data_IF_833491468640
#
_entry.id   IF_833491468640
#
_cell.length_a   1.000
_cell.length_b   1.000
_cell.length_c   1.000
_cell.angle_alpha   90.00
_cell.angle_beta   90.00
_cell.angle_gamma   90.00
#
_symmetry.space_group_name_H-M   'P 1'
#
loop_
_entity.id
_entity.type
_entity.pdbx_description
1 polymer ?
#
# COMPACT_ATOMS: atom_id res chain seq x y z
N UNK A 1 3.43 -1.19 -18.91
CA UNK A 1 2.16 -0.82 -19.02
C UNK A 1 2.00 -0.68 -17.22
N UNK A 2 1.94 0.65 -17.20
CA UNK A 2 1.88 0.85 -15.67
C UNK A 2 0.06 0.54 -15.34
N UNK A 3 -0.17 -0.43 -13.97
CA UNK A 3 -1.41 -0.40 -13.94
C UNK A 3 -1.96 1.07 -13.40
N UNK A 4 -3.47 0.89 -14.20
CA UNK A 4 -3.95 2.18 -13.68
C UNK A 4 -4.42 2.02 -12.27
N UNK A 5 -4.40 3.03 -11.13
CA UNK A 5 -4.84 3.04 -10.03
C UNK A 5 -6.56 2.90 -9.68
N UNK A 6 -6.89 1.98 -9.01
CA UNK A 6 -8.36 2.06 -8.54
C UNK A 6 -8.57 3.15 -8.24
N UNK A 7 -10.30 3.56 -8.55
CA UNK A 7 -10.65 5.17 -8.20
C UNK A 7 -10.86 5.09 -6.31
N UNK A 8 -10.32 5.26 -5.84
CA UNK A 8 -11.30 5.54 -4.13
C UNK A 8 -11.77 6.80 -3.73
N UNK A 9 -12.81 6.93 -3.04
CA UNK A 9 -13.47 8.14 -2.46
C UNK A 9 -13.51 7.93 -0.99
N UNK A 10 -13.17 9.02 0.19
CA UNK A 10 -13.30 9.36 1.17
C UNK A 10 -14.28 9.87 1.99
N UNK A 11 -14.99 9.11 2.81
CA UNK A 11 -15.88 9.55 3.62
C UNK A 11 -15.51 10.00 4.80
N UNK A 12 -15.94 11.58 5.21
CA UNK A 12 -15.72 11.58 6.25
C UNK A 12 -16.91 12.60 6.85
N UNK A 13 -16.91 12.42 8.41
CA UNK A 13 -18.09 12.94 8.85
C UNK A 13 -17.24 13.77 10.39
N UNK A 14 -17.81 15.23 10.05
CA UNK A 14 -17.52 15.89 11.38
C UNK A 14 -18.22 16.35 11.92
N UNK A 15 -19.35 15.96 12.74
CA UNK A 15 -20.69 16.27 13.10
C UNK A 15 -20.66 16.28 14.53
N UNK A 16 -19.54 15.52 14.78
CA UNK A 16 -19.70 14.41 16.57
C UNK A 16 -18.28 13.74 16.52
N UNK A 17 -17.32 14.04 18.10
CA UNK A 17 -16.29 13.08 18.62
C UNK A 17 -16.72 11.67 18.21
N UNK A 18 -16.12 10.72 18.21
CA UNK A 18 -14.76 10.81 17.21
C UNK A 18 -15.28 11.21 15.84
N UNK A 19 -14.65 11.80 15.53
CA UNK A 19 -14.18 11.71 13.74
C UNK A 19 -13.76 10.65 13.11
N UNK A 20 -14.89 10.00 12.16
CA UNK A 20 -14.97 8.83 11.37
C UNK A 20 -14.50 9.05 9.86
N UNK A 21 -13.33 8.76 9.43
CA UNK A 21 -12.94 8.52 7.75
C UNK A 21 -13.18 6.69 7.13
N UNK A 22 -13.95 7.19 6.42
CA UNK A 22 -13.82 5.65 5.90
C UNK A 22 -13.29 5.77 4.25
N UNK A 23 -12.64 4.69 3.78
CA UNK A 23 -12.29 4.78 2.56
C UNK A 23 -12.82 3.90 1.64
N UNK A 24 -14.03 4.16 0.80
CA UNK A 24 -14.83 3.56 0.03
C UNK A 24 -13.67 3.60 -1.03
N UNK A 25 -13.45 2.01 -1.64
CA UNK A 25 -12.66 1.51 -2.62
C UNK A 25 -13.95 0.83 -3.81
N UNK A 26 -14.04 1.60 -5.04
CA UNK A 26 -14.66 1.68 -5.90
C UNK A 26 -13.81 0.41 -7.07
N UNK A 27 -13.34 -0.48 -6.49
CA UNK A 27 -12.68 -1.37 -6.78
C UNK A 27 -13.83 -2.17 -8.29
N UNK A 28 -13.34 -3.51 -8.65
CA UNK A 28 -14.24 -4.37 -10.12
C UNK A 28 -15.62 -4.54 -9.87
N UNK A 29 -16.01 -4.37 -8.80
CA UNK A 29 -17.77 -4.37 -8.09
C UNK A 29 -18.27 -3.51 -8.96
N UNK A 30 -19.51 -3.92 -9.06
CA UNK A 30 -20.65 -3.26 -9.57
C UNK A 30 -21.01 -1.44 -9.29
N UNK A 31 -21.26 -0.95 -10.18
CA UNK A 31 -21.64 0.59 -9.67
C UNK A 31 -22.67 0.94 -8.38
N UNK A 32 -21.82 1.54 -7.03
CA UNK A 32 -22.55 1.63 -5.77
C UNK A 32 -23.60 2.57 -6.14
N UNK A 33 -24.46 2.98 -5.74
CA UNK A 33 -25.30 3.88 -5.49
C UNK A 33 -25.10 4.73 -4.01
N UNK A 34 -25.26 5.86 -4.25
CA UNK A 34 -25.13 6.24 -2.91
C UNK A 34 -26.15 5.97 -1.31
N UNK A 35 -26.85 5.57 -1.77
CA UNK A 35 -27.67 5.16 -0.52
C UNK A 35 -27.02 3.83 0.30
N UNK A 36 -26.68 3.02 -1.29
CA UNK A 36 -26.24 1.62 -0.38
C UNK A 36 -24.95 2.21 -0.25
N UNK A 37 -24.01 3.14 -0.04
CA UNK A 37 -22.37 3.47 0.29
C UNK A 37 -22.53 4.45 1.31
N UNK A 38 -24.10 4.85 1.79
CA UNK A 38 -24.13 5.92 3.26
C UNK A 38 -24.91 4.34 4.16
N UNK A 39 -25.11 3.21 3.66
CA UNK A 39 -25.54 1.91 4.83
C UNK A 39 -24.18 1.25 4.77
N UNK A 40 -23.37 1.64 4.00
CA UNK A 40 -22.34 1.12 4.31
C UNK A 40 -21.02 2.04 5.39
N UNK A 41 -21.45 3.20 4.97
CA UNK A 41 -20.67 4.22 6.05
C UNK A 41 -21.37 3.56 7.58
N UNK A 42 -22.76 4.16 7.43
CA UNK A 42 -23.35 3.85 8.99
C UNK A 42 -23.02 2.73 9.49
N UNK A 43 -23.17 1.35 9.12
CA UNK A 43 -22.60 -0.24 9.06
C UNK A 43 -21.04 0.40 10.01
N UNK A 44 -20.10 0.77 9.64
CA UNK A 44 -18.33 1.03 9.75
C UNK A 44 -18.85 1.58 10.87
N UNK A 45 -19.49 2.96 10.80
CA UNK A 45 -19.08 3.66 11.92
C UNK A 45 -19.60 2.91 13.20
N UNK A 46 -21.02 2.16 13.36
CA UNK A 46 -21.25 1.29 14.31
C UNK A 46 -20.52 0.60 15.30
N UNK A 47 -18.88 0.16 14.72
CA UNK A 47 -18.14 -0.63 15.25
C UNK A 47 -16.99 0.48 16.47
N UNK A 48 -17.52 2.25 16.06
CA UNK A 48 -16.86 3.16 17.17
C UNK A 48 -17.63 2.95 18.65
N UNK A 49 -19.07 1.87 18.17
CA UNK A 49 -19.81 1.94 19.80
C UNK A 49 -20.82 2.94 19.71
N UNK A 50 -21.17 3.68 18.64
CA UNK A 50 -22.30 4.79 17.77
C UNK A 50 -22.94 4.42 16.87
N UNK A 51 -24.25 4.45 16.59
CA UNK A 51 -25.14 4.17 15.63
C UNK A 51 -25.32 5.32 15.15
N UNK A 52 -25.29 5.19 13.51
CA UNK A 52 -26.20 6.68 12.74
C UNK A 52 -27.44 5.72 11.95
N UNK A 53 -28.32 6.71 11.83
CA UNK A 53 -29.47 6.26 11.23
C UNK A 53 -29.11 6.32 9.84
N UNK A 54 -28.81 5.34 8.48
CA UNK A 54 -29.21 5.78 7.10
C UNK A 54 -29.91 6.64 6.68
N UNK A 55 -31.14 6.32 7.16
CA UNK A 55 -31.87 7.58 6.25
C UNK A 55 -32.22 8.73 6.72
N UNK A 56 -31.40 8.81 8.00
CA UNK A 56 -30.38 10.67 8.17
C UNK A 56 -29.27 10.78 7.70
N UNK A 57 -29.05 10.32 6.77
CA UNK A 57 -27.26 10.44 6.22
C UNK A 57 -27.73 10.64 4.90
N UNK A 58 -27.07 12.12 4.45
CA UNK A 58 -26.61 12.47 3.62
C UNK A 58 -25.04 12.87 3.21
N UNK A 59 -24.74 12.91 1.78
CA UNK A 59 -23.67 12.62 1.19
C UNK A 59 -23.64 13.87 0.17
N UNK A 60 -22.37 14.55 0.44
CA UNK A 60 -22.54 16.12 0.03
C UNK A 60 -20.77 16.21 -1.09
N UNK A 61 -20.58 16.36 -1.67
CA UNK A 61 -19.25 17.19 -2.17
C UNK A 61 -18.62 18.36 -1.55
N UNK A 62 -16.72 18.50 -1.63
CA UNK A 62 -16.68 19.66 -1.30
C UNK A 62 -16.88 21.01 -1.17
N UNK A 63 -17.71 21.24 -2.00
CA UNK A 63 -18.36 22.56 -2.47
C UNK A 63 -19.96 22.87 -1.72
N UNK A 64 -20.39 21.18 -1.42
CA UNK A 64 -21.46 21.48 -0.31
C UNK A 64 -22.73 20.65 -0.90
N UNK A 65 -22.60 20.88 -2.62
CA UNK A 65 -23.66 20.14 -3.59
C UNK A 65 -23.69 18.69 -2.90
N UNK A 66 -25.32 18.22 -2.33
CA UNK A 66 -25.41 16.72 -2.32
C UNK A 66 -26.11 15.82 -3.33
N UNK A 67 -25.73 14.88 -2.85
CA UNK A 67 -25.89 13.82 -3.77
C UNK A 67 -26.98 13.08 -3.85
N UNK A 68 -27.90 12.91 -4.73
CA UNK A 68 -29.24 12.38 -4.84
C UNK A 68 -29.09 10.35 -4.24
N UNK A 69 -29.66 10.40 -3.95
CA UNK A 69 -29.56 8.35 -2.92
C UNK A 69 -29.43 7.41 -3.93
N UNK A 70 -29.95 7.70 -5.10
CA UNK A 70 -30.04 6.95 -6.35
C UNK A 70 -29.10 7.09 -7.53
N UNK A 71 -27.90 8.22 -7.01
CA UNK A 71 -26.66 8.51 -8.01
C UNK A 71 -25.26 7.31 -7.81
N UNK A 72 -25.29 7.09 -9.04
CA UNK A 72 -24.16 5.59 -8.97
C UNK A 72 -22.86 6.54 -8.90
N UNK A 73 -21.90 6.50 -8.03
CA UNK A 73 -20.38 6.72 -7.32
C UNK A 73 -19.75 6.00 -8.51
N UNK A 74 -18.50 6.33 -8.94
CA UNK A 74 -18.42 8.07 -8.77
C UNK A 74 -18.76 8.71 -10.20
N UNK A 75 -20.37 9.09 -9.91
CA UNK A 75 -20.93 9.68 -10.78
C UNK A 75 -20.34 11.30 -11.31
N UNK A 76 -19.28 11.47 -12.26
CA UNK A 76 -19.19 12.88 -12.94
C UNK A 76 -17.47 13.10 -11.48
N UNK A 77 -17.37 12.39 -10.20
CA UNK A 77 -16.38 12.90 -9.56
C UNK A 77 -15.42 12.69 -10.09
N UNK A 78 -14.28 13.41 -9.85
CA UNK A 78 -12.94 13.39 -10.01
C UNK A 78 -12.32 12.25 -9.33
N UNK A 79 -11.04 11.63 -9.75
CA UNK A 79 -10.83 10.57 -8.95
C UNK A 79 -9.92 11.59 -7.56
N UNK A 80 -10.13 10.49 -6.97
CA UNK A 80 -9.73 11.25 -5.27
C UNK A 80 -10.26 12.26 -4.64
N UNK A 81 -11.62 12.66 -5.29
CA UNK A 81 -12.59 13.48 -4.57
C UNK A 81 -13.18 12.79 -3.13
N UNK A 82 -12.54 13.86 -2.22
CA UNK A 82 -13.58 13.69 -0.75
C UNK A 82 -15.01 13.80 -0.70
N UNK A 83 -15.30 13.22 0.18
CA UNK A 83 -17.17 13.45 0.20
C UNK A 83 -17.41 13.48 1.32
N UNK A 84 -18.50 13.97 2.07
CA UNK A 84 -18.50 14.82 3.29
C UNK A 84 -20.13 13.50 3.54
N UNK A 85 -19.58 12.89 4.86
CA UNK A 85 -21.27 12.76 5.44
C UNK A 85 -21.89 13.33 6.20
N UNK A 86 -23.03 13.85 6.06
CA UNK A 86 -23.94 14.33 7.16
C UNK A 86 -24.83 13.98 7.88
N UNK A 87 -25.20 13.87 9.22
CA UNK A 87 -26.51 13.30 9.64
C UNK A 87 -27.18 14.37 10.61
N UNK A 88 -28.43 14.42 9.79
CA UNK A 88 -29.69 15.40 10.38
C UNK A 88 -29.98 14.85 11.70
N UNK A 89 -29.36 13.69 11.95
CA UNK A 89 -30.13 13.01 13.74
C UNK A 89 -28.09 13.25 14.42
N UNK A 90 -28.23 13.47 15.57
CA UNK A 90 -27.06 13.17 16.30
C UNK A 90 -27.08 11.59 16.48
N UNK A 91 -25.38 10.89 16.64
CA UNK A 91 -25.25 9.95 16.69
C UNK A 91 -25.68 9.28 17.63
N UNK A 92 -26.39 8.11 18.06
CA UNK A 92 -26.64 7.38 19.46
C UNK A 92 -25.74 6.44 19.93
N UNK A 93 -25.50 6.15 21.18
CA UNK A 93 -24.78 4.79 21.55
C UNK A 93 -25.36 3.52 20.65
N UNK A 94 -24.43 2.85 20.07
CA UNK A 94 -24.75 1.36 19.88
C UNK A 94 -25.45 -0.41 19.93
N UNK A 95 -27.06 -0.71 20.03
CA UNK A 95 -26.95 -1.61 20.30
C UNK A 95 -25.96 -2.58 20.36
N UNK A 96 -25.32 -2.95 21.04
CA UNK A 96 -24.05 -3.74 21.50
C UNK A 96 -24.41 -5.45 20.69
N UNK A 97 -26.04 -5.85 20.78
CA UNK A 97 -26.05 -6.52 19.55
C UNK A 97 -26.22 -6.39 18.52
N UNK A 98 -26.05 -5.20 17.85
CA UNK A 98 -26.28 -4.97 16.55
C UNK A 98 -24.54 -5.13 16.12
N UNK A 99 -23.80 -3.99 17.38
CA UNK A 99 -22.50 -4.66 16.78
C UNK A 99 -22.05 -6.00 16.34
N UNK A 100 -22.47 -6.53 17.39
CA UNK A 100 -21.70 -8.16 17.24
C UNK A 100 -22.08 -8.43 15.77
N UNK A 101 -23.75 -8.42 15.19
CA UNK A 101 -24.50 -8.60 14.34
C UNK A 101 -23.66 -8.07 12.88
N UNK A 102 -23.01 -6.98 13.18
CA UNK A 102 -22.23 -6.56 12.05
C UNK A 102 -20.78 -6.77 11.53
N UNK A 103 -20.46 -6.77 12.89
CA UNK A 103 -18.92 -7.91 12.83
C UNK A 103 -18.96 -8.44 12.14
N UNK A 104 -20.08 -9.79 12.51
CA UNK A 104 -20.12 -11.09 11.90
C UNK A 104 -20.32 -11.26 10.20
N UNK A 105 -21.24 -9.97 9.99
CA UNK A 105 -21.55 -10.10 8.71
C UNK A 105 -20.27 -9.64 7.87
N UNK A 106 -19.45 -8.60 8.14
CA UNK A 106 -18.59 -8.22 7.48
C UNK A 106 -17.27 -9.10 7.19
N UNK A 107 -17.27 -10.08 7.98
CA UNK A 107 -16.01 -11.30 8.17
C UNK A 107 -16.67 -12.32 6.88
N UNK A 108 -18.26 -12.65 7.13
CA UNK A 108 -18.87 -13.50 6.12
C UNK A 108 -18.67 -12.88 4.63
N UNK A 109 -18.91 -11.33 4.61
CA UNK A 109 -18.87 -11.25 3.27
C UNK A 109 -17.25 -11.41 3.29
N UNK A 110 -16.38 -10.75 3.71
CA UNK A 110 -15.10 -11.30 3.36
C UNK A 110 -15.18 -12.96 2.95
N UNK A 111 -15.06 -13.87 3.40
CA UNK A 111 -15.22 -15.20 3.42
C UNK A 111 -16.16 -15.36 1.70
N UNK A 112 -17.16 -14.85 1.30
CA UNK A 112 -18.04 -15.58 0.71
C UNK A 112 -17.01 -14.66 -0.61
N UNK A 113 -16.11 -13.50 -1.08
CA UNK A 113 -15.75 -12.96 -1.87
C UNK A 113 -14.13 -13.58 -2.22
N UNK A 114 -13.74 -14.81 -1.32
CA UNK A 114 -12.37 -15.45 -1.79
C UNK A 114 -13.16 -16.63 -2.40
N UNK A 115 -14.40 -17.39 -1.77
CA UNK A 115 -14.78 -18.64 -2.79
C UNK A 115 -15.06 -18.24 -4.26
N UNK A 116 -15.74 -17.34 -4.76
CA UNK A 116 -16.02 -17.04 -6.13
C UNK A 116 -14.84 -16.39 -6.99
N UNK A 117 -13.42 -16.40 -6.58
CA UNK A 117 -12.34 -16.17 -7.47
C UNK A 117 -12.34 -17.71 -8.40
N UNK A 118 -12.41 -18.85 -8.46
CA UNK A 118 -12.16 -20.28 -9.15
C UNK A 118 -12.86 -20.76 -10.18
N UNK A 119 -13.53 -19.27 -11.13
CA UNK A 119 -13.87 -19.57 -11.97
C UNK A 119 -12.76 -19.76 -13.24
N UNK A 120 -13.03 -20.86 -14.33
CA UNK A 120 -11.99 -20.73 -15.53
C UNK A 120 -11.93 -19.77 -16.28
N UNK A 121 -10.79 -19.01 -15.86
CA UNK A 121 -10.16 -17.89 -17.04
C UNK A 121 -10.46 -18.21 -18.58
N UNK A 122 -11.69 -17.20 -18.43
CA UNK A 122 -11.82 -17.24 -19.99
C UNK A 122 -10.73 -16.48 -21.17
N UNK A 123 -10.03 -16.67 -21.74
CA UNK A 123 -8.57 -16.07 -22.79
C UNK A 123 -9.42 -14.69 -22.95
N UNK A 124 -8.31 -13.50 -22.76
CA UNK A 124 -8.42 -12.25 -22.97
C UNK A 124 -8.51 -12.04 -25.12
N UNK A 125 -10.31 -12.12 -24.94
CA UNK A 125 -10.58 -11.48 -26.37
C UNK A 125 -10.15 -10.04 -26.21
N UNK A 126 -9.08 -9.55 -27.12
CA UNK A 126 -9.27 -8.13 -27.58
C UNK A 126 -9.96 -7.97 -28.66
N UNK A 127 -11.25 -7.63 -28.36
CA UNK A 127 -12.22 -6.43 -29.16
C UNK A 127 -11.27 -5.59 -29.81
N UNK A 128 -10.88 -5.95 -31.15
CA UNK A 128 -10.70 -4.33 -31.82
C UNK A 128 -11.83 -4.50 -33.14
N UNK A 129 -12.23 -3.69 -32.71
CA UNK A 129 -13.69 -3.38 -33.81
C UNK A 129 -12.86 -3.37 -35.22
N UNK A 130 -13.65 -4.35 -36.01
CA UNK A 130 -13.36 -4.54 -37.47
C UNK A 130 -13.40 -3.14 -37.70
N UNK A 131 -12.57 -2.37 -38.94
CA UNK A 131 -12.19 -0.51 -39.31
C UNK A 131 -11.52 0.22 -38.20
N UNK A 132 -10.53 -0.54 -37.13
CA UNK A 132 -10.40 0.28 -36.20
C UNK A 132 -8.65 0.79 -36.78
N UNK A 133 -7.72 1.72 -37.07
CA UNK A 133 -6.66 2.34 -37.16
C UNK A 133 -5.84 1.06 -36.41
N UNK A 134 -5.99 0.18 -34.84
CA UNK A 134 -5.31 -0.82 -34.58
C UNK A 134 -5.70 -1.77 -35.11
N UNK A 135 -6.24 -2.67 -35.94
CA UNK A 135 -6.34 -3.53 -36.76
C UNK A 135 -5.80 -3.37 -37.94
N UNK A 136 -5.64 -1.71 -39.08
CA UNK A 136 -4.97 -1.92 -39.63
C UNK A 136 -3.56 -1.99 -39.37
N UNK A 137 -3.10 -1.47 -38.07
CA UNK A 137 -1.89 -1.17 -37.96
C UNK A 137 -0.95 -2.82 -37.77
N UNK A 138 -1.85 -3.34 -36.52
CA UNK A 138 -1.68 -4.76 -36.67
C UNK A 138 -1.52 -5.80 -37.83
N UNK A 139 -2.53 -5.68 -39.08
CA UNK A 139 -2.05 -5.87 -40.35
C UNK A 139 -0.62 -5.78 -41.32
N UNK A 140 -0.32 -4.52 -40.51
CA UNK A 140 0.87 -3.75 -41.34
C UNK A 140 1.99 -4.37 -39.96
N UNK A 141 2.05 -5.31 -39.43
CA UNK A 141 2.91 -5.56 -38.57
C UNK A 141 4.00 -6.43 -39.03
N UNK A 142 4.26 -6.61 -40.35
CA UNK A 142 5.68 -7.12 -40.85
C UNK A 142 7.05 -6.31 -41.56
N UNK A 143 6.66 -5.06 -42.00
CA UNK A 143 7.78 -4.41 -42.53
C UNK A 143 8.40 -3.08 -41.88
N UNK A 144 8.03 -2.76 -40.85
CA UNK A 144 8.94 -2.06 -40.11
C UNK A 144 9.00 -2.33 -38.18
N UNK A 145 9.53 -3.71 -38.60
CA UNK A 145 10.40 -4.51 -37.20
C UNK A 145 11.81 -3.45 -37.20
N UNK A 146 11.63 -2.46 -36.63
CA UNK A 146 13.26 -1.95 -36.23
C UNK A 146 13.77 -3.06 -34.74
N UNK A 147 14.41 -4.55 -35.49
CA UNK A 147 15.12 -5.40 -34.72
C UNK A 147 15.33 -6.89 -35.42
N UNK A 148 16.12 -6.45 -36.29
CA UNK A 148 17.40 -7.49 -36.83
C UNK A 148 18.55 -6.29 -37.16
N UNK A 149 19.24 -6.25 -36.58
CA UNK A 149 21.52 -6.26 -36.53
C UNK A 149 21.75 -7.14 -35.49
N UNK A 150 21.60 -8.21 -35.91
CA UNK A 150 22.12 -9.27 -35.17
C UNK A 150 23.23 -9.86 -36.76
N UNK A 151 24.37 -8.57 -36.92
CA UNK A 151 25.14 -8.75 -38.32
C UNK A 151 25.68 -10.13 -38.68
N UNK A 152 25.56 -10.61 -39.74
CA UNK A 152 26.29 -12.17 -40.31
C UNK A 152 27.62 -11.32 -40.69
N UNK A 153 28.77 -11.66 -39.43
CA UNK A 153 29.93 -11.37 -39.12
C UNK A 153 30.36 -12.73 -40.03
N UNK A 154 30.57 -12.97 -40.92
CA UNK A 154 31.46 -14.10 -41.96
C UNK A 154 32.66 -13.49 -41.28
N UNK A 155 33.29 -13.90 -40.25
CA UNK A 155 34.90 -14.12 -39.80
C UNK A 155 35.29 -15.16 -39.55
N UNK A 156 36.32 -15.67 -39.69
CA UNK A 156 37.48 -16.43 -39.04
C UNK A 156 36.67 -17.31 -37.52
N UNK A 157 36.29 -18.55 -37.49
CA UNK A 157 36.66 -19.15 -36.24
C UNK A 157 37.36 -19.21 -35.15
N UNK A 158 37.34 -17.86 -34.30
CA UNK A 158 38.07 -18.29 -33.47
C UNK A 158 37.18 -19.58 -32.32
N UNK A 159 37.96 -20.01 -31.58
CA UNK A 159 37.27 -21.04 -30.51
C UNK A 159 36.81 -20.12 -29.28
N UNK A 160 35.24 -20.13 -29.56
CA UNK A 160 34.60 -19.45 -28.58
C UNK A 160 34.77 -20.33 -27.59
N UNK A 161 35.02 -20.00 -26.55
CA UNK A 161 34.86 -20.92 -25.18
C UNK A 161 33.48 -20.81 -24.40
N UNK A 162 32.93 -22.30 -24.17
CA UNK A 162 31.58 -23.15 -24.05
C UNK A 162 31.20 -22.03 -22.65
N UNK A 163 29.91 -21.51 -22.79
CA UNK A 163 29.24 -20.71 -22.16
C UNK A 163 29.22 -21.65 -20.54
N UNK A 164 29.82 -21.14 -19.40
CA UNK A 164 30.13 -21.80 -17.93
C UNK A 164 28.66 -21.62 -17.75
N UNK A 165 28.30 -23.03 -17.45
CA UNK A 165 26.67 -23.18 -16.84
C UNK A 165 26.81 -22.30 -15.96
N UNK A 166 25.75 -21.16 -15.84
CA UNK A 166 25.08 -20.76 -14.41
C UNK A 166 24.40 -21.93 -13.84
N UNK A 167 25.06 -21.72 -12.50
CA UNK A 167 24.36 -22.79 -11.28
C UNK A 167 23.34 -21.88 -11.29
N UNK A 168 22.31 -23.15 -11.60
CA UNK A 168 20.51 -22.57 -11.15
C UNK A 168 20.45 -22.60 -9.78
N UNK A 169 20.49 -21.79 -9.15
CA UNK A 169 20.23 -21.17 -7.40
C UNK A 169 18.90 -21.52 -7.26
N UNK A 170 18.40 -22.55 -6.45
CA UNK A 170 17.45 -23.28 -6.43
C UNK A 170 16.44 -22.22 -6.03
N UNK A 171 15.58 -21.83 -7.06
CA UNK A 171 14.47 -21.06 -6.69
C UNK A 171 13.54 -21.79 -6.03
N UNK A 172 12.74 -22.15 -5.05
CA UNK A 172 11.61 -22.21 -5.03
C UNK A 172 10.71 -22.21 -3.30
N UNK A 173 11.67 -21.05 -2.84
CA UNK A 173 10.96 -20.40 -1.56
C UNK A 173 9.47 -20.08 -2.31
N UNK A 174 8.53 -20.01 -1.99
CA UNK A 174 6.94 -19.80 -2.20
C UNK A 174 6.80 -18.13 -1.64
N UNK A 175 6.55 -17.61 -1.99
CA UNK A 175 6.79 -15.75 -1.72
C UNK A 175 5.76 -15.69 -0.44
N UNK A 176 6.69 -15.63 0.37
CA UNK A 176 5.88 -15.25 2.08
C UNK A 176 5.22 -14.21 1.65
N UNK A 177 3.20 -14.28 2.02
CA UNK A 177 2.53 -13.17 2.38
C UNK A 177 3.25 -12.11 2.96
N UNK A 178 3.57 -10.98 2.38
CA UNK A 178 3.58 -9.48 3.09
C UNK A 178 3.13 -8.69 3.63
N UNK A 179 3.28 -8.41 4.94
CA UNK A 179 2.26 -7.33 6.03
C UNK A 179 3.25 -6.51 6.11
N UNK A 180 2.84 -5.27 5.54
CA UNK A 180 2.99 -3.75 6.11
C UNK A 180 3.16 -3.61 7.31
N UNK A 181 4.03 -3.18 8.20
CA UNK A 181 4.33 -3.13 9.42
C UNK A 181 3.57 -1.42 9.31
N UNK A 182 2.38 -1.13 10.19
CA UNK A 182 1.53 0.52 9.77
C UNK A 182 2.50 1.35 11.21
N UNK A 183 1.93 0.38 12.34
CA UNK A 183 2.23 0.70 13.58
C UNK A 183 3.65 1.05 14.44
N UNK A 184 3.87 1.87 14.81
CA UNK A 184 5.31 2.04 15.34
C UNK A 184 5.24 3.53 15.73
N UNK A 185 5.88 3.47 16.57
CA UNK A 185 6.34 4.77 17.66
C UNK A 185 8.22 5.15 17.37
N UNK A 186 8.40 6.44 17.41
CA UNK A 186 10.00 7.08 17.50
C UNK A 186 10.07 7.73 18.26
N UNK A 187 11.19 7.75 18.77
CA UNK A 187 11.81 8.75 20.07
C UNK A 187 13.31 9.23 19.50
N UNK A 188 13.34 10.42 19.37
CA UNK A 188 14.63 11.42 19.28
C UNK A 188 15.54 11.35 20.39
N UNK A 189 16.52 10.56 20.42
CA UNK A 189 17.84 10.74 21.47
C UNK A 189 18.83 11.24 20.98
N UNK A 190 18.81 13.19 20.85
CA UNK A 190 20.20 13.54 20.05
C UNK A 190 20.60 13.02 19.63
N UNK A 191 21.58 12.11 19.90
CA UNK A 191 22.50 11.58 18.38
C UNK A 191 21.58 10.06 18.21
N UNK A 192 20.81 9.81 18.58
CA UNK A 192 19.70 8.27 17.80
C UNK A 192 18.73 8.51 17.70
N UNK A 193 17.85 8.29 16.85
CA UNK A 193 16.66 7.89 16.71
C UNK A 193 15.95 6.19 16.82
N UNK A 194 15.25 6.01 17.84
CA UNK A 194 14.65 4.85 18.55
C UNK A 194 13.18 4.64 17.91
N UNK A 195 13.11 3.55 16.85
CA UNK A 195 11.72 3.02 16.57
C UNK A 195 11.07 1.89 17.13
N UNK A 196 10.16 2.08 17.91
CA UNK A 196 9.59 0.85 18.66
C UNK A 196 8.81 0.45 17.45
N UNK A 197 8.60 -0.53 16.81
CA UNK A 197 7.69 -1.58 16.56
C UNK A 197 6.98 -2.90 17.78
N UNK A 198 5.57 -2.55 17.95
CA UNK A 198 5.05 -3.56 18.93
C UNK A 198 5.15 -4.88 17.80
N UNK A 199 5.50 -5.29 18.87
CA UNK A 199 5.33 -7.05 18.05
C UNK A 199 5.64 -8.71 19.19
N UNK A 200 4.79 -8.69 19.37
CA UNK A 200 4.13 -9.79 20.10
C UNK A 200 5.35 -11.23 19.88
N UNK A 201 6.05 -11.86 20.68
CA UNK A 201 7.16 -12.71 20.49
C UNK A 201 7.92 -12.32 19.65
N UNK A 202 8.78 -11.42 19.09
CA UNK A 202 9.67 -10.25 19.08
C UNK A 202 11.12 -10.91 19.68
N UNK A 203 10.94 -11.31 21.30
CA UNK A 203 12.25 -11.40 21.95
C UNK A 203 12.60 -13.23 21.55
N UNK A 204 11.65 -14.06 20.87
CA UNK A 204 11.49 -15.54 20.35
C UNK A 204 12.28 -15.66 19.40
N UNK A 205 11.82 -14.66 18.40
CA UNK A 205 12.56 -14.90 16.97
C UNK A 205 13.81 -15.52 16.78
N UNK A 206 13.57 -16.63 15.96
CA UNK A 206 15.03 -17.62 15.75
C UNK A 206 15.81 -16.57 14.48
N UNK A 207 17.37 -16.73 15.17
CA UNK A 207 18.30 -15.79 14.41
C UNK A 207 18.21 -16.49 12.93
N UNK A 208 18.35 -15.08 11.98
CA UNK A 208 18.06 -15.02 10.53
C UNK A 208 16.50 -14.42 10.61
N UNK A 209 15.58 -13.78 11.44
CA UNK A 209 14.52 -14.06 10.89
C UNK A 209 14.50 -12.49 10.79
N UNK A 210 15.33 -11.79 11.15
CA UNK A 210 15.27 -10.30 11.25
C UNK A 210 16.20 -9.91 9.76
N UNK A 211 16.15 -9.21 9.13
CA UNK A 211 17.11 -8.80 8.10
C UNK A 211 16.89 -7.23 7.95
N UNK A 212 17.64 -6.35 8.38
CA UNK A 212 17.35 -4.82 8.49
C UNK A 212 18.50 -4.16 7.26
N UNK A 213 18.19 -3.54 6.46
CA UNK A 213 19.28 -3.39 5.56
C UNK A 213 18.71 -1.58 5.78
N UNK A 214 20.33 -1.47 6.04
CA UNK A 214 20.62 0.36 6.27
C UNK A 214 21.16 0.95 5.28
N UNK A 215 20.19 2.52 4.76
CA UNK A 215 21.18 2.90 3.71
C UNK A 215 21.12 4.17 4.06
N UNK A 216 21.95 5.70 3.39
CA UNK A 216 22.30 6.48 4.01
C UNK A 216 21.09 7.97 4.49
N UNK A 217 19.78 7.33 3.59
CA UNK A 217 18.69 7.88 3.94
C UNK A 217 17.09 7.11 3.59
N UNK A 218 17.31 5.73 3.71
CA UNK A 218 16.30 5.07 4.00
C UNK A 218 16.87 3.75 4.36
N UNK A 219 15.71 3.48 5.05
CA UNK A 219 15.45 1.57 5.60
C UNK A 219 14.82 0.80 5.27
N UNK A 220 15.31 -0.36 5.10
CA UNK A 220 13.92 -1.25 4.96
C UNK A 220 14.35 -2.96 6.12
N UNK A 221 13.11 -2.99 6.69
CA UNK A 221 13.51 -3.94 7.91
C UNK A 221 12.32 -5.15 7.72
N UNK A 222 12.65 -6.03 7.14
CA UNK A 222 11.59 -7.71 7.14
C UNK A 222 12.07 -8.64 8.30
N UNK A 223 10.54 -8.88 9.15
CA UNK A 223 10.91 -10.00 9.93
C UNK A 223 10.16 -10.92 9.48
N UNK A 224 10.32 -12.23 9.26
CA UNK A 224 10.31 -13.46 9.12
C UNK A 224 9.23 -13.97 10.46
N UNK A 225 8.03 -14.46 10.15
CA UNK A 225 6.98 -15.03 11.49
C UNK A 225 5.76 -15.96 10.89
N UNK A 226 5.80 -17.04 11.47
CA UNK A 226 4.91 -17.75 11.16
C UNK A 226 4.18 -17.91 9.79
N UNK A 227 5.34 -18.10 8.97
CA UNK A 227 5.28 -17.78 7.18
C UNK A 227 4.40 -17.09 7.12
N UNK A 228 4.97 -15.15 7.84
CA UNK A 228 4.58 -14.35 7.18
C UNK A 228 5.63 -13.31 6.86
N UNK A 229 6.00 -12.35 6.11
CA UNK A 229 7.27 -11.22 6.34
C UNK A 229 6.39 -10.24 6.82
N UNK A 230 6.91 -9.39 7.51
CA UNK A 230 6.32 -7.95 8.23
C UNK A 230 7.52 -6.89 8.14
N UNK A 231 7.14 -6.40 7.00
CA UNK A 231 7.95 -5.51 6.94
C UNK A 231 7.93 -3.77 6.95
N UNK A 232 8.65 -3.08 7.58
CA UNK A 232 8.72 -1.88 7.40
C UNK A 232 10.52 -1.14 6.79
N UNK A 233 9.23 -0.62 5.59
CA UNK A 233 9.97 0.12 4.58
C UNK A 233 9.88 1.79 4.79
N UNK A 234 10.94 2.55 4.76
CA UNK A 234 11.07 3.72 5.00
C UNK A 234 11.94 4.54 3.98
N UNK A 235 11.45 4.80 2.61
CA UNK A 235 12.65 4.75 1.65
C UNK A 235 12.99 6.47 1.92
N UNK A 236 12.49 7.44 2.42
CA UNK A 236 13.19 8.78 2.47
C UNK A 236 12.98 8.89 3.96
N UNK A 237 14.22 9.13 4.76
CA UNK A 237 14.21 9.75 5.80
C UNK A 237 14.40 10.85 6.57
N UNK A 238 13.61 11.29 7.24
CA UNK A 238 13.82 13.06 7.25
C UNK A 238 15.26 13.64 7.57
N UNK A 239 16.30 12.81 7.69
CA UNK A 239 18.02 12.94 7.89
C UNK A 239 18.63 11.90 7.65
N UNK A 240 20.15 12.01 7.23
CA UNK A 240 20.90 11.38 7.05
C UNK A 240 21.25 10.25 8.13
N UNK A 241 21.45 9.11 8.09
CA UNK A 241 22.07 8.15 9.24
C UNK A 241 23.22 7.61 9.09
N UNK A 242 24.22 7.20 10.09
CA UNK A 242 25.57 6.61 9.96
C UNK A 242 24.99 5.33 9.66
N UNK A 243 24.98 4.18 8.27
CA UNK A 243 24.38 2.54 8.55
C UNK A 243 25.17 1.98 9.20
N UNK A 244 26.70 2.37 9.21
CA UNK A 244 27.14 1.51 10.15
C UNK A 244 27.10 1.10 11.61
N UNK A 245 26.60 2.48 12.17
CA UNK A 245 26.40 2.55 13.47
C UNK A 245 24.77 2.26 14.00
N UNK A 246 24.15 1.89 12.95
CA UNK A 246 22.82 1.67 12.71
C UNK A 246 22.52 -0.04 13.48
N UNK A 247 21.58 -0.20 14.30
CA UNK A 247 20.90 -1.42 14.64
C UNK A 247 19.55 -2.07 14.88
N UNK A 248 19.86 -3.04 15.22
CA UNK A 248 18.28 -3.77 15.80
C UNK A 248 18.28 -4.86 16.84
N UNK A 249 17.34 -4.94 17.72
CA UNK A 249 17.65 -5.08 18.93
C UNK A 249 16.11 -5.86 19.15
N UNK A 250 15.96 -7.39 19.99
CA UNK A 250 15.01 -7.90 19.75
C UNK A 250 14.82 -7.51 21.31
N UNK A 251 13.35 -7.29 21.75
CA UNK A 251 12.98 -6.83 23.74
C UNK A 251 11.37 -8.20 23.61
N UNK A 252 11.03 -7.78 24.80
CA UNK A 252 9.91 -8.49 25.19
C UNK A 252 9.15 -7.96 24.16
N UNK A 253 8.35 -8.23 23.52
CA UNK A 253 6.37 -7.71 22.70
C UNK A 253 7.00 -6.10 22.12
N UNK A 254 8.22 -6.23 21.72
CA UNK A 254 8.84 -5.03 20.68
C UNK A 254 9.88 -5.10 19.72
N UNK A 255 10.45 -4.85 19.12
CA UNK A 255 11.72 -5.18 18.15
C UNK A 255 12.23 -3.44 18.44
N UNK A 256 13.27 -2.96 18.77
CA UNK A 256 13.88 -1.61 18.83
C UNK A 256 14.57 -1.28 17.46
N UNK A 257 14.85 -0.89 16.61
CA UNK A 257 15.44 -0.01 15.43
C UNK A 257 16.35 1.26 16.03
N UNK A 258 17.59 1.12 16.16
CA UNK A 258 18.10 2.09 16.33
C UNK A 258 18.87 2.77 14.97
N UNK A 259 17.93 4.17 14.98
CA UNK A 259 19.34 5.18 13.54
C UNK A 259 20.43 5.42 14.36
N UNK A 260 21.68 5.91 13.71
CA UNK A 260 22.29 6.58 14.57
C UNK A 260 22.40 7.65 13.40
N UNK A 261 22.05 8.99 14.14
CA UNK A 261 21.98 10.24 13.44
C UNK A 261 23.68 10.72 12.42
N UNK A 262 23.55 11.10 11.44
CA UNK A 262 25.10 11.22 10.43
C UNK A 262 25.38 12.45 11.41
N UNK A 263 24.19 13.22 11.63
CA UNK A 263 24.59 14.38 12.32
C UNK A 263 23.58 14.61 13.71
N UNK A 264 24.45 15.03 14.94
CA UNK A 264 23.46 14.58 16.05
C UNK A 264 22.99 16.10 16.40
N UNK A 265 23.21 17.28 15.80
CA UNK A 265 22.45 18.54 16.40
C UNK A 265 21.27 18.52 15.90
N UNK A 266 20.53 17.83 14.70
CA UNK A 266 19.58 17.85 13.74
C UNK A 266 18.60 17.06 14.65
N UNK A 267 16.97 17.57 14.95
CA UNK A 267 16.27 16.99 15.48
C UNK A 267 15.34 16.32 14.41
N UNK A 268 14.63 15.39 14.72
CA UNK A 268 13.36 14.59 14.20
C UNK A 268 12.38 14.50 15.12
N UNK A 269 11.37 15.64 14.12
CA UNK A 269 9.85 15.54 14.38
C UNK A 269 9.15 14.58 13.72
N UNK A 270 9.53 13.72 12.63
CA UNK A 270 8.70 12.88 11.94
C UNK A 270 9.57 11.73 11.29
N UNK A 271 9.54 10.65 11.36
CA UNK A 271 10.19 9.51 10.98
C UNK A 271 10.89 9.67 9.20
N UNK A 272 9.62 9.61 8.29
CA UNK A 272 9.61 9.95 6.91
C UNK A 272 9.95 11.58 6.55
N UNK A 273 10.41 11.57 5.62
CA UNK A 273 10.80 13.30 4.66
C UNK A 273 9.15 13.66 4.13
N UNK A 274 8.40 14.64 4.56
CA UNK A 274 7.03 14.73 3.93
C UNK A 274 7.00 15.86 2.89
N UNK A 275 6.61 15.65 2.00
CA UNK A 275 6.99 16.94 0.81
C UNK A 275 6.55 18.19 1.47
N UNK A 276 6.82 19.08 1.82
CA UNK A 276 6.93 20.56 2.21
C UNK A 276 6.20 20.99 1.07
N UNK A 277 5.57 22.02 1.43
CA UNK A 277 4.95 22.91 0.09
C UNK A 277 6.26 23.53 0.12
N UNK A 278 6.84 23.67 -0.98
CA UNK A 278 7.98 24.83 -1.30
C UNK A 278 9.48 24.06 -1.41
N UNK A 279 9.85 22.62 -0.59
CA UNK A 279 11.19 21.69 -0.35
C UNK A 279 11.40 21.16 -2.03
N UNK A 280 12.05 22.08 -2.39
CA UNK A 280 12.18 21.97 -4.10
C UNK A 280 13.60 20.68 -4.37
N UNK A 281 14.34 20.57 -2.74
CA UNK A 281 15.34 19.27 -3.18
C UNK A 281 14.81 17.73 -3.17
N UNK A 282 13.42 17.59 -2.59
CA UNK A 282 13.00 16.15 -2.38
C UNK A 282 12.82 15.66 -3.52
N UNK A 283 12.57 16.37 -4.88
CA UNK A 283 12.57 16.16 -5.94
C UNK A 283 13.99 15.10 -6.81
N UNK A 284 15.24 15.62 -5.62
CA UNK A 284 16.74 15.18 -5.68
C UNK A 284 16.98 13.66 -5.49
N UNK A 285 15.95 13.48 -4.14
CA UNK A 285 16.30 12.76 -3.56
C UNK A 285 15.79 11.51 -4.24
N UNK A 286 17.07 10.49 -4.20
CA UNK A 286 16.71 9.35 -5.16
C UNK A 286 16.09 8.50 -3.72
N UNK A 287 14.85 7.25 -3.65
CA UNK A 287 14.31 6.68 -3.39
C UNK A 287 15.65 5.85 -2.81
N UNK A 288 15.94 4.83 -1.81
CA UNK A 288 16.73 3.82 -1.43
C UNK A 288 18.28 4.46 -2.30
N UNK A 289 18.44 5.43 -2.45
CA UNK A 289 20.24 5.83 -3.29
C UNK A 289 20.92 5.94 -1.86
N UNK A 290 22.37 4.80 -2.05
CA UNK A 290 23.54 4.76 -1.51
C UNK A 290 23.36 3.17 -1.66
N UNK A 291 25.02 3.46 -0.89
CA UNK A 291 25.54 1.82 -0.64
C UNK A 291 24.57 1.28 0.73
N UNK A 292 24.13 -0.16 0.77
CA UNK A 292 23.63 -0.96 1.44
C UNK A 292 24.16 -1.59 2.89
N UNK A 293 24.02 -1.29 3.56
CA UNK A 293 24.26 -1.88 4.99
C UNK A 293 23.34 -3.09 5.50
N UNK A 294 23.88 -4.16 4.95
CA UNK A 294 23.00 -5.44 5.55
C UNK A 294 23.21 -6.12 6.82
N UNK A 295 21.95 -5.94 7.77
CA UNK A 295 22.52 -6.50 8.93
C UNK A 295 21.64 -7.70 9.62
N UNK A 296 21.23 -8.97 10.26
CA UNK A 296 20.76 -10.00 9.96
C UNK A 296 21.00 -10.72 11.18
N UNK A 297 19.98 -10.43 12.31
CA UNK A 297 19.58 -11.11 13.63
C UNK A 297 19.08 -11.99 13.82
#
# INVERSE_FOLDING_TARGET
MAAAALPSLYFHFEAAPPEFTLKLSLGSEAPKTVARALDEFARAYALTGMALAPSSLSLSTADGAELPLDALLPCGLPPSSDLFVRSAVPPSPADAAAVEAADVAVEEAARGESARRGGPSAAPRVYAKEGSAIAASQAKMGENSYYYSVGKNKGTAAAVASPVAVVTIAADAKPLKEVTIANYSMLDDDAKVKINIPMAGAASLPDGAINAVFRDRSFDIRVTNEGKCFRLHVPILLEEINQRACSCRKRQGKLIVILEKRDPSKSWYELRKTKGIGDTEYSKIVPDSGEAFEFCL
#
